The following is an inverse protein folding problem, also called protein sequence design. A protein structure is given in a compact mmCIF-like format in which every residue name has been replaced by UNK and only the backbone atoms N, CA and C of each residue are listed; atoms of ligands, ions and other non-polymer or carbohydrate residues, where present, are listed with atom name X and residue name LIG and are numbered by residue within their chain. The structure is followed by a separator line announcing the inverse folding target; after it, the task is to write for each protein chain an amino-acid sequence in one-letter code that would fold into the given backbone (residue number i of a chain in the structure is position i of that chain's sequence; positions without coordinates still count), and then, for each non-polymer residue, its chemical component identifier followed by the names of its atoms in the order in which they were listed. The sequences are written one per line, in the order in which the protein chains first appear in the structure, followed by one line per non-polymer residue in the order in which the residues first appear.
data_IF_374227069134
#
_entry.id   IF_374227069134
#
_cell.length_a   1.000
_cell.length_b   1.000
_cell.length_c   1.000
_cell.angle_alpha   90.00
_cell.angle_beta   90.00
_cell.angle_gamma   90.00
#
_symmetry.space_group_name_H-M   'P 1'
#
loop_
_entity.id
_entity.type
_entity.pdbx_description
1 polymer ?
#
# COMPACT_ATOMS: atom_id res chain seq x y z
N UNK A 1 -6.71 -12.58 13.02
CA UNK A 1 -7.00 -11.71 11.87
C UNK A 1 -6.56 -9.88 12.28
N UNK A 2 -5.35 -9.93 11.70
CA UNK A 2 -5.02 -8.17 11.88
C UNK A 2 -5.57 -6.91 10.58
N UNK A 3 -6.18 -5.92 10.76
CA UNK A 3 -6.31 -5.20 9.72
C UNK A 3 -5.42 -4.58 9.75
N UNK A 4 -5.35 -4.15 8.07
CA UNK A 4 -4.72 -3.43 7.22
C UNK A 4 -5.74 -2.48 6.92
N UNK A 5 -5.58 -1.25 6.25
CA UNK A 5 -6.49 -0.51 5.82
C UNK A 5 -5.75 0.16 4.23
N UNK A 6 -6.56 0.72 3.05
CA UNK A 6 -6.38 1.85 2.12
C UNK A 6 -7.90 2.17 2.20
N UNK A 7 -7.42 3.32 1.44
CA UNK A 7 -8.31 4.60 0.89
C UNK A 7 -8.23 4.81 -0.94
N UNK A 8 -9.30 3.53 -1.08
CA UNK A 8 -9.47 3.67 -2.75
C UNK A 8 -10.20 3.97 -3.52
N UNK A 9 -10.13 4.09 -4.69
CA UNK A 9 -11.38 4.41 -5.47
C UNK A 9 -11.77 3.36 -6.59
N UNK A 10 -13.13 3.33 -7.10
CA UNK A 10 -13.84 2.63 -8.01
C UNK A 10 -13.61 3.28 -9.56
N UNK A 11 -12.89 2.40 -10.20
CA UNK A 11 -12.67 3.24 -11.51
C UNK A 11 -13.15 2.38 -12.53
N UNK A 12 -13.46 2.75 -13.57
CA UNK A 12 -13.54 1.88 -14.95
C UNK A 12 -13.37 0.55 -15.04
N UNK A 13 -11.84 0.45 -14.49
CA UNK A 13 -11.32 -0.72 -14.97
C UNK A 13 -11.22 -1.92 -13.55
N UNK A 14 -11.12 -1.37 -12.15
CA UNK A 14 -11.31 -2.08 -10.85
C UNK A 14 -11.63 -1.55 -10.02
N UNK A 15 -12.05 -2.09 -9.07
CA UNK A 15 -12.72 -1.55 -7.58
C UNK A 15 -11.81 -1.12 -7.08
N UNK A 16 -11.93 -0.41 -5.61
CA UNK A 16 -11.34 0.00 -4.66
C UNK A 16 -11.27 -1.41 -3.71
N UNK A 17 -11.76 -2.52 -3.91
CA UNK A 17 -11.49 -4.08 -3.02
C UNK A 17 -10.45 -4.47 -4.07
N UNK A 18 -10.44 -4.25 -5.15
CA UNK A 18 -9.13 -4.53 -5.79
C UNK A 18 -8.00 -5.66 -5.30
N UNK A 19 -7.96 -6.95 -5.26
CA UNK A 19 -7.36 -7.58 -5.32
C UNK A 19 -5.58 -8.24 -5.99
N UNK A 20 -6.40 -7.46 -7.32
CA UNK A 20 -5.22 -7.62 -8.03
C UNK A 20 -3.63 -6.51 -8.33
N UNK A 21 -3.93 -5.85 -7.35
CA UNK A 21 -2.70 -4.04 -7.88
C UNK A 21 -2.44 -4.14 -8.76
N UNK A 22 -4.14 -3.81 -9.42
CA UNK A 22 -4.02 -2.82 -10.64
C UNK A 22 -3.88 -1.07 -11.19
N UNK A 23 -4.38 -0.97 -9.83
CA UNK A 23 -3.86 0.75 -9.52
C UNK A 23 -2.38 0.89 -9.75
N UNK A 24 -1.58 0.23 -8.69
CA UNK A 24 -0.14 0.62 -8.60
C UNK A 24 0.51 -0.23 -9.95
N UNK A 25 -0.17 -1.46 -10.52
CA UNK A 25 0.49 -1.88 -12.20
C UNK A 25 0.59 -0.67 -13.04
N UNK A 26 -0.62 0.12 -13.20
CA UNK A 26 -0.82 0.57 -14.18
C UNK A 26 0.12 2.45 -13.86
N UNK A 27 0.33 2.63 -12.31
CA UNK A 27 1.23 3.67 -12.46
C UNK A 27 2.30 4.16 -12.04
N UNK A 28 3.03 2.35 -11.54
CA UNK A 28 3.84 2.22 -10.56
C UNK A 28 3.47 3.04 -9.01
N UNK A 29 4.73 3.09 -7.97
CA UNK A 29 4.37 3.60 -7.01
C UNK A 29 5.94 4.08 -6.33
N UNK A 30 6.27 3.89 -4.95
CA UNK A 30 7.58 3.78 -4.79
C UNK A 30 8.06 2.46 -4.12
N UNK A 31 7.44 1.11 -4.45
CA UNK A 31 8.04 0.09 -4.14
C UNK A 31 7.99 -0.71 -5.37
N UNK A 32 7.17 -0.17 -6.35
CA UNK A 32 7.20 -1.27 -7.57
C UNK A 32 7.18 -0.25 -8.70
N UNK A 33 7.41 -0.75 -10.12
CA UNK A 33 7.51 0.00 -11.15
C UNK A 33 6.33 -0.45 -11.45
N UNK A 34 5.57 0.90 -12.66
CA UNK A 34 4.69 0.41 -14.08
C UNK A 34 5.10 -0.56 -14.81
N UNK A 35 4.20 -1.64 -14.79
CA UNK A 35 3.80 -3.30 -15.22
C UNK A 35 3.89 -4.36 -14.02
N UNK A 36 4.34 -3.93 -12.93
CA UNK A 36 4.87 -4.61 -11.27
C UNK A 36 3.33 -4.41 -10.66
N UNK A 37 2.68 -5.29 -10.32
CA UNK A 37 1.16 -5.54 -10.08
C UNK A 37 1.94 -5.19 -8.30
N UNK A 38 1.22 -4.18 -7.47
CA UNK A 38 1.57 -4.32 -6.07
C UNK A 38 0.10 -3.60 -5.29
N UNK A 39 0.07 -3.74 -4.10
CA UNK A 39 -1.39 -3.46 -3.40
C UNK A 39 -0.66 -2.54 -2.40
N UNK A 40 -1.07 -1.39 -1.82
CA UNK A 40 -0.60 -0.44 -0.54
C UNK A 40 -1.70 -0.60 0.18
N UNK A 41 -1.02 -0.71 1.62
CA UNK A 41 -2.07 -0.77 2.86
C UNK A 41 -1.14 0.16 3.85
N UNK A 42 -1.85 0.33 5.33
CA UNK A 42 -1.25 1.08 6.01
C UNK A 42 -1.97 0.29 7.25
N UNK A 43 -1.14 0.46 8.57
CA UNK A 43 -1.49 -0.32 9.87
C UNK A 43 -2.59 0.32 10.53
N UNK A 44 -2.87 1.78 10.57
CA UNK A 44 -4.01 2.36 10.58
C UNK A 44 -4.44 3.28 9.52
N UNK A 45 -5.88 3.66 10.10
CA UNK A 45 -7.02 4.31 8.81
C UNK A 45 -5.91 5.87 8.99
N UNK A 46 -5.51 6.96 10.23
CA UNK A 46 -4.75 7.72 9.87
C UNK A 46 -3.93 7.74 9.04
N UNK A 47 -2.59 6.33 8.50
CA UNK A 47 -1.63 6.91 8.58
C UNK A 47 -2.31 6.59 6.96
N UNK A 48 -3.13 5.46 6.37
CA UNK A 48 -4.17 4.98 5.37
C UNK A 48 -4.40 6.99 4.51
N UNK A 49 -4.83 7.54 5.35
CA UNK A 49 -5.31 8.97 4.99
C UNK A 49 -4.19 9.95 5.14
N UNK A 50 -3.04 10.10 5.54
CA UNK A 50 -2.02 10.39 5.31
C UNK A 50 -1.26 10.29 3.79
N UNK A 51 -0.97 9.29 3.81
CA UNK A 51 -0.45 9.03 2.73
C UNK A 51 -1.52 8.69 1.35
N UNK A 52 -2.53 8.84 1.94
CA UNK A 52 -3.18 9.13 0.10
C UNK A 52 -3.29 10.64 -0.06
N UNK A 53 -3.80 11.59 0.89
CA UNK A 53 -3.47 12.94 1.24
C UNK A 53 -1.83 13.34 0.57
N UNK A 54 -1.22 12.68 1.21
CA UNK A 54 0.59 13.42 0.44
C UNK A 54 0.53 13.27 -1.28
N UNK A 55 -0.09 11.78 -1.24
CA UNK A 55 -0.29 10.98 -2.71
C UNK A 55 -0.72 12.14 -3.90
N UNK A 56 -1.92 12.78 -3.33
CA UNK A 56 -2.58 13.24 -4.10
C UNK A 56 -2.16 15.07 -4.31
N UNK A 57 -1.32 15.49 -3.02
CA UNK A 57 -0.82 16.62 -3.49
C UNK A 57 -1.71 18.08 -3.74
N UNK A 58 -1.44 18.67 -4.94
CA UNK A 58 -2.42 19.51 -4.89
C UNK A 58 -3.90 19.49 -5.61
N UNK A 59 -4.12 18.56 -6.11
CA UNK A 59 -5.04 17.90 -7.25
C UNK A 59 -6.36 18.18 -6.75
N UNK A 60 -6.53 18.42 -5.44
CA UNK A 60 -8.27 18.48 -4.15
C UNK A 60 -8.49 17.18 -4.28
N UNK A 61 -9.16 17.16 -3.33
CA UNK A 61 -10.29 16.01 -2.99
C UNK A 61 -10.68 15.16 -3.49
N UNK A 62 -10.33 14.07 -4.18
CA UNK A 62 -11.53 13.55 -5.15
C UNK A 62 -12.39 12.70 -4.04
N UNK A 63 -13.73 12.96 -5.04
CA UNK A 63 -15.06 12.82 -4.06
C UNK A 63 -15.23 11.28 -3.99
N UNK A 64 -15.08 10.74 -4.97
CA UNK A 64 -15.30 9.12 -4.90
C UNK A 64 -14.19 7.89 -4.13
N UNK A 65 -14.09 8.53 -2.86
CA UNK A 65 -13.42 7.12 -2.17
C UNK A 65 -13.91 6.45 -1.41
N UNK A 66 -13.30 5.06 -0.63
CA UNK A 66 -13.67 3.94 0.14
C UNK A 66 -12.38 4.06 1.42
N UNK A 67 -12.98 4.06 2.26
CA UNK A 67 -12.47 3.04 3.30
C UNK A 67 -12.08 1.54 3.01
N UNK A 68 -11.38 1.03 2.78
CA UNK A 68 -10.70 -0.56 2.69
C UNK A 68 -10.20 -1.42 3.98
N UNK A 69 -11.14 -2.09 4.04
CA UNK A 69 -10.12 -3.00 5.34
C UNK A 69 -9.76 -4.24 4.47
N UNK A 70 -8.76 -4.86 5.02
CA UNK A 70 -8.00 -5.93 4.82
C UNK A 70 -7.75 -6.28 5.57
N UNK A 71 -8.51 -8.13 5.81
CA UNK A 71 -8.40 -8.67 6.80
C UNK A 71 -7.12 -9.56 6.49
N UNK A 72 -6.04 -9.50 7.39
CA UNK A 72 -4.67 -10.93 6.90
C UNK A 72 -4.67 -11.88 8.27
N UNK A 73 -4.41 -12.93 7.77
CA UNK A 73 -4.17 -14.18 9.02
C UNK A 73 -3.23 -13.72 9.45
N UNK A 74 -3.37 -14.38 10.93
CA UNK A 74 -2.40 -13.72 11.82
C UNK A 74 -1.18 -14.74 11.55
N UNK A 75 -0.80 -15.68 10.95
CA UNK A 75 0.00 -16.58 10.30
C UNK A 75 1.02 -15.95 9.30
N UNK A 76 -0.33 -15.42 8.64
CA UNK A 76 0.92 -14.81 7.18
C UNK A 76 1.30 -13.27 7.68
N UNK A 77 0.56 -13.02 8.65
CA UNK A 77 1.46 -11.35 9.11
C UNK A 77 2.77 -12.20 10.30
N UNK A 78 2.86 -13.24 10.73
CA UNK A 78 3.74 -13.24 11.95
C UNK A 78 5.25 -13.67 10.65
N UNK A 79 4.59 -14.41 9.38
CA UNK A 79 5.32 -14.53 7.86
C UNK A 79 6.20 -12.95 7.47
N UNK A 80 5.44 -12.44 7.48
CA UNK A 80 6.17 -11.28 6.65
C UNK A 80 7.16 -10.94 6.75
N UNK A 81 7.76 -10.15 5.67
CA UNK A 81 8.98 -9.76 5.83
C UNK A 81 8.66 -8.43 6.58
N UNK A 82 9.82 -7.66 7.37
CA UNK A 82 10.08 -7.00 7.70
C UNK A 82 11.05 -6.14 7.04
N UNK A 83 10.94 -4.57 6.15
CA UNK A 83 12.43 -3.40 6.26
C UNK A 83 11.73 -2.39 6.87
N UNK A 84 12.85 -1.86 7.74
CA UNK A 84 12.87 -0.84 8.88
C UNK A 84 13.76 0.43 8.51
N UNK A 85 13.34 1.30 8.60
CA UNK A 85 13.76 2.73 8.42
C UNK A 85 15.41 2.54 8.52
N UNK A 86 16.05 1.74 9.79
CA UNK A 86 17.26 1.64 10.28
C UNK A 86 18.07 0.36 9.39
N UNK A 87 17.33 -0.75 8.88
CA UNK A 87 17.70 -1.59 7.88
C UNK A 87 17.67 -1.10 6.15
N UNK A 88 17.34 -0.38 6.22
CA UNK A 88 16.23 -0.47 4.82
C UNK A 88 17.91 0.65 4.07
N UNK A 89 18.08 0.33 2.26
CA UNK A 89 19.26 0.50 1.94
C UNK A 89 19.00 2.44 2.02
N UNK A 90 20.40 2.77 2.26
CA UNK A 90 20.58 4.36 2.12
C UNK A 90 19.63 4.87 0.56
N UNK A 91 18.78 6.17 1.10
CA UNK A 91 18.08 6.57 -0.04
C UNK A 91 16.56 5.41 -0.04
N UNK A 92 16.05 4.39 0.43
CA UNK A 92 14.78 4.31 0.18
C UNK A 92 13.89 5.93 0.55
N UNK A 93 13.95 6.75 1.00
CA UNK A 93 13.41 7.60 1.55
C UNK A 93 13.38 8.73 0.34
N UNK A 94 14.23 8.68 -0.72
CA UNK A 94 14.55 9.69 -1.76
C UNK A 94 12.46 10.12 -2.45
N UNK A 95 12.95 11.84 -2.10
CA UNK A 95 11.75 11.85 -2.70
C UNK A 95 12.31 13.24 -3.75
N UNK A 96 11.74 13.18 -5.03
CA UNK A 96 10.54 11.91 -5.42
C UNK A 96 11.43 10.73 -5.57
N UNK A 97 10.47 9.32 -5.37
CA UNK A 97 11.15 8.13 -5.07
C UNK A 97 11.86 7.53 -6.12
N UNK A 98 12.76 7.12 -5.66
CA UNK A 98 14.67 6.84 -6.48
C UNK A 98 14.38 5.25 -7.10
N UNK A 99 15.57 5.01 -7.31
CA UNK A 99 16.15 3.79 -8.07
C UNK A 99 15.96 2.70 -6.73
N UNK A 100 16.43 3.20 -5.45
CA UNK A 100 16.66 2.50 -4.22
C UNK A 100 15.54 1.59 -4.13
N UNK A 101 14.38 2.61 -3.40
CA UNK A 101 13.25 1.29 -3.08
C UNK A 101 12.11 0.85 -4.25
N UNK A 102 12.40 1.36 -5.61
CA UNK A 102 12.31 0.52 -6.86
C UNK A 102 12.36 -0.36 -6.90
N UNK A 103 14.07 -0.82 -6.88
CA UNK A 103 14.55 -1.94 -6.75
C UNK A 103 14.61 -3.02 -5.95
N UNK A 104 14.21 -2.16 -4.60
CA UNK A 104 14.32 -3.23 -3.53
C UNK A 104 12.38 -4.38 -3.11
N UNK A 105 11.52 -3.12 -3.97
CA UNK A 105 10.37 -3.31 -4.09
C UNK A 105 10.04 -4.42 -5.18
N UNK A 106 10.49 -4.52 -6.76
CA UNK A 106 10.88 -5.14 -7.81
C UNK A 106 11.08 -6.23 -7.32
N UNK A 107 12.61 -5.80 -6.28
CA UNK A 107 13.28 -7.86 -6.06
C UNK A 107 12.43 -8.09 -5.20
N UNK A 108 11.88 -8.00 -4.24
CA UNK A 108 10.92 -8.63 -3.46
C UNK A 108 9.97 -9.25 -4.50
N UNK A 109 9.31 -8.30 -5.22
CA UNK A 109 7.57 -9.12 -5.77
C UNK A 109 8.36 -10.23 -6.55
N UNK A 110 9.19 -9.91 -7.30
CA UNK A 110 9.66 -11.25 -8.31
C UNK A 110 10.67 -12.51 -7.68
N UNK A 111 11.13 -12.45 -6.37
CA UNK A 111 11.49 -13.25 -5.82
C UNK A 111 9.98 -14.06 -4.98
N UNK A 112 9.23 -13.40 -4.82
CA UNK A 112 7.76 -14.51 -4.40
C UNK A 112 8.39 -14.50 -2.96
N UNK A 113 8.88 -14.08 -2.09
CA UNK A 113 9.00 -15.00 -0.87
C UNK A 113 8.60 -15.07 0.36
N UNK A 114 7.69 -13.57 0.30
CA UNK A 114 6.84 -13.71 1.00
C UNK A 114 5.41 -12.97 0.43
N UNK A 115 4.15 -13.28 1.06
CA UNK A 115 2.88 -12.65 0.83
C UNK A 115 2.74 -11.26 1.03
N UNK A 116 3.38 -10.68 2.49
CA UNK A 116 3.46 -9.47 2.81
C UNK A 116 5.02 -9.01 3.02
N UNK A 117 5.08 -7.54 2.27
CA UNK A 117 6.24 -6.82 3.36
C UNK A 117 6.13 -5.85 3.58
N UNK A 118 6.33 -5.67 5.07
CA UNK A 118 5.92 -4.38 6.05
C UNK A 118 7.27 -3.37 5.39
N UNK A 119 6.79 -2.20 5.41
CA UNK A 119 8.01 -1.41 5.46
C UNK A 119 7.51 -0.07 6.23
N UNK A 120 8.94 0.97 6.27
CA UNK A 120 8.13 2.12 6.75
C UNK A 120 7.49 3.35 6.10
N UNK A 121 6.22 3.96 6.98
CA UNK A 121 6.00 5.49 5.64
C UNK A 121 6.64 6.44 5.69
N UNK A 122 7.01 6.66 4.81
CA UNK A 122 7.91 7.77 4.52
C UNK A 122 7.20 9.67 5.13
N UNK A 123 5.99 9.36 5.69
CA UNK A 123 5.86 10.29 6.43
C UNK A 123 6.09 10.45 8.02
N UNK A 124 6.03 9.55 8.53
CA UNK A 124 5.82 8.91 9.58
C UNK A 124 6.88 7.44 9.29
N UNK A 125 8.22 7.70 9.55
CA UNK A 125 8.35 6.53 9.58
C UNK A 125 8.91 5.42 10.59
N UNK A 126 8.08 5.49 12.06
CA UNK A 126 7.79 5.31 12.97
C UNK A 126 6.55 4.17 12.86
N UNK A 127 5.72 4.70 12.10
CA UNK A 127 4.49 3.75 11.83
C UNK A 127 4.35 2.93 9.73
N UNK A 128 3.95 1.60 9.79
CA UNK A 128 4.17 0.54 8.49
C UNK A 128 3.27 0.79 7.69
N UNK A 129 3.34 1.18 6.78
CA UNK A 129 3.28 0.46 5.60
C UNK A 129 2.72 -0.82 5.10
N UNK A 130 1.78 -2.05 4.63
CA UNK A 130 1.83 -3.03 4.28
C UNK A 130 1.82 -2.99 2.78
N UNK A 131 3.09 -3.66 2.34
CA UNK A 131 3.04 -3.90 0.86
C UNK A 131 2.53 -5.79 0.58
N UNK A 132 1.54 -5.63 -0.23
CA UNK A 132 0.80 -7.24 -0.53
C UNK A 132 1.71 -7.29 -2.23
N UNK A 133 1.87 -8.95 -2.31
CA UNK A 133 2.37 -9.39 -3.51
C UNK A 133 1.08 -10.17 -3.94
N UNK A 134 0.08 -9.47 -5.14
CA UNK A 134 -0.97 -10.23 -5.22
C UNK A 134 -0.62 -11.74 -6.54
N UNK A 135 0.93 -11.64 -6.68
CA UNK A 135 1.44 -12.86 -7.46
C UNK A 135 1.66 -14.19 -6.32
N UNK A 136 1.47 -13.84 -4.99
CA UNK A 136 2.47 -14.45 -4.50
C UNK A 136 1.11 -15.77 -3.81
N UNK A 137 1.23 -16.66 -3.78
CA UNK A 137 -0.39 -18.21 -3.73
C UNK A 137 -1.11 -17.56 -2.48
N UNK A 138 -0.33 -17.39 -1.27
CA UNK A 138 -1.09 -16.90 0.34
C UNK A 138 -1.25 -15.71 0.16
N UNK A 139 -1.25 -14.54 -0.55
CA UNK A 139 -1.98 -13.31 -0.79
C UNK A 139 -3.81 -13.60 -1.57
N UNK A 140 -4.57 -14.69 -1.67
CA UNK A 140 -5.09 -15.32 -2.18
C UNK A 140 -6.29 -15.65 -0.22
N UNK A 141 -5.18 -15.44 0.27
CA UNK A 141 -5.92 -15.66 2.09
C UNK A 141 -6.31 -14.43 2.75
N UNK A 142 -5.69 -13.41 1.91
CA UNK A 142 -6.49 -12.02 2.38
C UNK A 142 -7.93 -11.86 1.93
N UNK A 143 -8.75 -10.88 2.75
CA UNK A 143 -10.32 -10.11 2.26
C UNK A 143 -10.33 -9.00 2.19
N UNK A 144 -11.04 -8.44 1.34
CA UNK A 144 -10.98 -7.00 0.96
C UNK A 144 -12.69 -6.33 1.13
N UNK A 145 -12.42 -5.64 1.86
CA UNK A 145 -14.09 -5.18 1.77
C UNK A 145 -13.99 -3.79 2.30
N UNK A 146 -15.09 -3.12 1.27
CA UNK A 146 -15.13 -1.43 1.21
C UNK A 146 -16.27 -1.59 2.71
N UNK A 147 -15.56 -1.15 3.77
CA UNK A 147 -16.34 -0.26 4.85
C UNK A 147 -17.91 0.89 5.02
N UNK A 148 -17.43 1.48 4.23
CA UNK A 148 -17.57 3.02 4.16
C UNK A 148 -17.33 3.41 2.76
N UNK A 149 -17.90 4.88 2.54
CA UNK A 149 -17.19 5.67 1.83
C UNK A 149 -16.27 6.39 2.82
N UNK A 150 -15.70 7.20 2.34
CA UNK A 150 -14.47 7.52 2.81
C UNK A 150 -14.82 9.73 2.68
N UNK A 151 -14.88 10.18 3.51
CA UNK A 151 -14.36 11.77 3.08
C UNK A 151 -13.81 12.59 4.07
N UNK A 152 -13.05 13.30 3.23
CA UNK A 152 -11.83 14.07 3.96
C UNK A 152 -12.34 15.07 4.43
N UNK A 153 -12.22 15.34 5.54
CA UNK A 153 -12.50 16.78 6.12
C UNK A 153 -11.99 17.93 5.57
N UNK A 154 -13.17 18.61 5.17
CA UNK A 154 -12.75 19.71 4.27
C UNK A 154 -11.84 21.22 5.02
N UNK A 155 -11.49 20.86 6.22
CA UNK A 155 -10.67 21.47 6.80
C UNK A 155 -9.24 21.21 6.64
N UNK A 156 -8.75 19.78 5.84
CA UNK A 156 -7.68 19.65 4.97
C UNK A 156 -7.18 20.12 4.03
N UNK A 157 -8.36 20.54 3.15
CA UNK A 157 -7.71 21.89 1.88
C UNK A 157 -7.36 22.79 2.21
#
# INVERSE_FOLDING_TARGET
MRPAWRIATDTPLYTAEDASGAGAKATGGRWNRQGTPLIYAATSIALACLETLVHLGSAGLPLNRYLVRIDIPDDLWAAARHLTAASAPVGWDAIPAGKTSLDTGEAWVQRGTSALLLVPSIVIPEEVNVLVNPLHADARRLTYTKVRRWQYDARLA
#
